data_IF_703898047597
#
_entry.id   IF_703898047597
#
_cell.length_a   1.000
_cell.length_b   1.000
_cell.length_c   1.000
_cell.angle_alpha   90.00
_cell.angle_beta   90.00
_cell.angle_gamma   90.00
#
_symmetry.space_group_name_H-M   'P 1'
#
loop_
_entity.id
_entity.type
_entity.pdbx_description
1 polymer ?
#
# COMPACT_ATOMS: atom_id res chain seq x y z
N UNK A 1 33.86 27.00 -14.30
CA UNK A 1 33.25 26.11 -13.36
C UNK A 1 32.18 26.99 -12.54
N UNK A 2 30.88 26.74 -12.63
CA UNK A 2 29.89 27.16 -11.99
C UNK A 2 28.68 27.95 -12.36
N UNK A 3 28.48 28.35 -13.99
CA UNK A 3 27.19 28.53 -14.15
C UNK A 3 26.27 27.40 -14.94
N UNK A 4 27.04 26.57 -15.70
CA UNK A 4 26.54 25.42 -16.11
C UNK A 4 25.41 24.33 -15.07
N UNK A 5 25.71 24.27 -13.85
CA UNK A 5 25.20 23.40 -13.13
C UNK A 5 23.63 24.22 -12.17
N UNK A 6 23.86 25.34 -12.86
CA UNK A 6 22.72 26.22 -12.25
C UNK A 6 21.39 26.39 -12.99
N UNK A 7 21.31 26.26 -14.39
CA UNK A 7 20.63 25.92 -15.07
C UNK A 7 19.66 24.83 -15.13
N UNK A 8 19.54 23.49 -14.20
CA UNK A 8 19.52 22.17 -13.88
C UNK A 8 18.46 22.57 -13.11
N UNK A 9 19.34 23.12 -11.56
CA UNK A 9 18.62 23.90 -10.53
C UNK A 9 17.25 24.29 -10.59
N UNK A 10 17.39 25.26 -11.15
CA UNK A 10 16.31 26.26 -11.74
C UNK A 10 15.32 25.95 -12.39
N UNK A 11 15.65 24.74 -13.48
CA UNK A 11 14.41 24.06 -14.07
C UNK A 11 13.90 23.11 -13.27
N UNK A 12 14.57 22.17 -12.12
CA UNK A 12 14.19 21.97 -11.34
C UNK A 12 13.14 22.27 -10.73
N UNK A 13 13.27 23.62 -9.97
CA UNK A 13 12.22 24.46 -8.85
C UNK A 13 11.41 24.82 -9.62
N UNK A 14 11.18 25.35 -10.82
CA UNK A 14 9.92 25.78 -11.86
C UNK A 14 8.89 24.58 -12.14
N UNK A 15 9.78 23.34 -12.59
CA UNK A 15 8.55 22.29 -13.00
C UNK A 15 8.05 21.83 -11.70
N UNK A 16 8.49 21.47 -10.23
CA UNK A 16 8.16 21.55 -9.01
C UNK A 16 7.18 22.44 -8.75
N UNK A 17 7.77 23.81 -8.79
CA UNK A 17 6.21 25.07 -8.62
C UNK A 17 5.01 25.01 -9.55
N UNK A 18 5.46 24.07 -10.92
CA UNK A 18 4.49 24.43 -11.82
C UNK A 18 3.40 22.88 -11.76
N UNK A 19 4.00 22.06 -11.37
CA UNK A 19 3.04 20.94 -10.65
C UNK A 19 2.48 21.21 -9.51
N UNK A 20 2.82 21.89 -8.71
CA UNK A 20 2.65 22.49 -7.51
C UNK A 20 0.85 23.27 -7.75
N UNK A 21 1.66 24.48 -8.54
CA UNK A 21 0.17 25.01 -8.93
C UNK A 21 -0.76 24.15 -10.18
N UNK A 22 -0.27 23.64 -10.71
CA UNK A 22 -1.36 22.88 -11.82
C UNK A 22 -2.44 21.75 -11.13
N UNK A 23 -2.04 21.52 -9.50
CA UNK A 23 -2.96 21.05 -8.77
C UNK A 23 -2.18 19.33 -9.16
N UNK A 24 -1.31 18.90 -9.18
CA UNK A 24 -1.01 17.44 -9.40
C UNK A 24 -0.41 17.02 -8.09
N UNK A 25 -1.20 16.62 -7.11
CA UNK A 25 -1.18 16.02 -6.07
C UNK A 25 -0.50 15.04 -6.50
N UNK A 26 0.73 14.22 -6.04
CA UNK A 26 1.20 13.08 -5.72
C UNK A 26 0.28 12.71 -4.62
N UNK A 27 -1.10 12.34 -4.53
CA UNK A 27 -1.45 11.49 -3.44
C UNK A 27 -1.31 10.18 -3.20
N UNK A 28 -0.81 9.42 -2.36
CA UNK A 28 -1.04 8.22 -2.11
C UNK A 28 -2.66 8.15 -1.59
N UNK A 29 -3.51 7.92 -3.10
CA UNK A 29 -4.66 7.55 -2.43
C UNK A 29 -4.66 6.04 -2.56
N UNK A 30 -5.09 5.25 -1.49
CA UNK A 30 -5.50 4.33 -1.41
C UNK A 30 -6.91 3.94 -2.41
N UNK A 31 -6.64 2.86 -3.77
CA UNK A 31 -7.48 2.45 -4.43
C UNK A 31 -8.80 2.47 -3.36
N UNK A 32 -10.25 3.05 -4.18
CA UNK A 32 -11.08 2.75 -3.35
C UNK A 32 -11.67 1.85 -2.50
N UNK A 33 -11.99 1.70 -1.31
CA UNK A 33 -12.50 0.65 -1.25
C UNK A 33 -14.30 0.33 -1.88
N UNK A 34 -13.87 -0.62 -2.96
CA UNK A 34 -14.83 -1.40 -3.47
C UNK A 34 -15.80 -1.78 -2.33
N UNK A 35 -17.26 -1.92 -1.64
CA UNK A 35 -17.71 -3.12 -1.03
C UNK A 35 -17.06 -4.31 -1.22
N UNK A 36 -15.85 -5.08 -1.13
CA UNK A 36 -15.66 -6.26 -1.51
C UNK A 36 -16.11 -6.73 -0.01
N UNK A 37 -16.98 -7.60 0.44
CA UNK A 37 -17.50 -8.73 1.46
C UNK A 37 -17.42 -9.72 0.84
N UNK A 38 -16.41 -10.64 2.01
CA UNK A 38 -16.00 -11.66 2.33
C UNK A 38 -16.17 -12.35 3.88
N UNK A 39 -16.60 -13.85 3.77
CA UNK A 39 -16.79 -14.43 5.29
C UNK A 39 -16.24 -15.93 4.60
N UNK A 40 -15.22 -16.22 5.15
CA UNK A 40 -14.73 -17.66 4.66
C UNK A 40 -14.31 -18.33 6.11
N UNK A 41 -14.74 -19.17 6.38
CA UNK A 41 -14.63 -19.94 7.54
C UNK A 41 -14.27 -21.69 7.00
N UNK A 42 -13.19 -22.23 7.64
CA UNK A 42 -12.29 -23.62 7.40
C UNK A 42 -12.19 -24.46 8.46
N UNK A 43 -12.00 -25.91 8.29
CA UNK A 43 -11.38 -26.26 9.08
C UNK A 43 -9.88 -26.05 9.39
N UNK A 44 -9.58 -25.85 10.15
CA UNK A 44 -7.99 -26.09 10.83
C UNK A 44 -7.39 -27.18 10.19
N UNK A 45 -8.03 -28.54 10.28
CA UNK A 45 -6.89 -29.99 10.40
C UNK A 45 -7.40 -30.42 8.98
N UNK A 46 -8.10 -30.36 8.61
CA UNK A 46 -9.06 -31.02 6.91
C UNK A 46 -8.55 -29.98 5.90
N UNK A 47 -8.33 -28.36 6.30
CA UNK A 47 -9.22 -27.44 5.42
C UNK A 47 -10.16 -27.41 4.30
N UNK A 48 -10.93 -28.47 4.54
CA UNK A 48 -12.63 -28.28 4.37
C UNK A 48 -13.32 -26.80 4.37
N UNK A 49 -13.80 -26.33 3.42
CA UNK A 49 -14.92 -24.93 3.87
C UNK A 49 -15.99 -25.06 4.44
N UNK A 50 -16.19 -24.40 5.12
CA UNK A 50 -17.26 -24.73 6.45
C UNK A 50 -18.74 -24.46 5.80
N UNK A 51 -17.97 -22.91 5.48
CA UNK A 51 -18.81 -21.98 5.12
C UNK A 51 -17.97 -20.67 4.27
N UNK A 52 -18.73 -20.03 3.19
CA UNK A 52 -18.61 -19.13 2.03
C UNK A 52 -19.16 -18.41 1.93
N UNK A 53 -19.39 -16.62 1.82
CA UNK A 53 -19.98 -15.96 1.29
C UNK A 53 -19.18 -15.15 1.05
N UNK A 54 -20.21 -14.34 -0.16
CA UNK A 54 -19.17 -12.98 -1.31
C UNK A 54 -17.77 -13.35 -1.88
N UNK A 55 -16.81 -12.07 -2.23
CA UNK A 55 -15.85 -12.87 -2.96
C UNK A 55 -14.35 -12.75 -2.09
N UNK A 56 -14.25 -13.80 -2.01
CA UNK A 56 -13.12 -14.25 -0.82
C UNK A 56 -11.97 -14.43 -1.84
N UNK A 57 -11.77 -14.22 -3.21
CA UNK A 57 -10.41 -14.40 -4.24
C UNK A 57 -9.79 -13.36 -4.42
N UNK A 58 -10.28 -11.60 -4.58
CA UNK A 58 -10.06 -10.78 -4.57
C UNK A 58 -8.53 -10.72 -3.71
N UNK A 59 -7.39 -9.84 -4.35
CA UNK A 59 -6.73 -9.21 -3.11
C UNK A 59 -7.04 -7.52 -2.85
N UNK A 60 -6.46 -7.33 -1.98
CA UNK A 60 -6.41 -5.88 -1.55
C UNK A 60 -5.19 -6.07 -0.33
N UNK A 61 -5.22 -4.51 -0.04
CA UNK A 61 -4.33 -4.08 1.28
C UNK A 61 -4.45 -4.76 2.41
N UNK A 62 -3.79 -5.61 2.96
CA UNK A 62 -3.74 -6.35 4.41
C UNK A 62 -4.10 -5.36 5.69
N UNK A 63 -3.58 -3.99 5.47
CA UNK A 63 -3.91 -2.80 6.24
C UNK A 63 -3.47 -3.19 7.69
N UNK A 64 -4.17 -3.14 8.77
CA UNK A 64 -3.23 -3.50 9.99
C UNK A 64 -3.54 -5.63 10.24
N UNK A 65 -4.42 -6.06 9.39
CA UNK A 65 -3.89 -7.41 9.95
C UNK A 65 -2.54 -7.88 9.39
N UNK A 66 -1.56 -7.30 8.64
CA UNK A 66 -0.51 -7.14 8.38
C UNK A 66 0.40 -7.25 9.74
N UNK A 67 -0.24 -6.68 10.58
CA UNK A 67 0.59 -7.07 11.68
C UNK A 67 1.11 -8.22 12.28
N UNK A 68 0.31 -9.54 12.38
CA UNK A 68 0.44 -10.72 12.84
C UNK A 68 1.99 -11.42 11.55
N UNK A 69 2.20 -11.39 10.54
CA UNK A 69 2.92 -11.59 9.57
C UNK A 69 4.23 -10.47 9.93
N UNK A 70 3.86 -9.50 10.47
CA UNK A 70 5.16 -8.49 10.69
C UNK A 70 5.62 -8.67 12.07
N UNK A 71 4.64 -9.26 13.30
CA UNK A 71 5.03 -9.70 14.70
C UNK A 71 5.45 -11.13 14.50
N UNK A 72 5.29 -11.80 13.68
CA UNK A 72 6.27 -13.12 13.60
C UNK A 72 7.85 -12.83 12.56
N UNK A 73 8.07 -12.23 12.09
CA UNK A 73 9.31 -11.79 11.90
C UNK A 73 10.13 -10.67 12.97
N UNK A 74 9.16 -10.04 13.52
CA UNK A 74 10.19 -9.19 14.65
C UNK A 74 10.46 -10.54 15.61
N UNK A 75 9.63 -11.20 16.07
CA UNK A 75 10.12 -12.12 17.30
C UNK A 75 11.36 -13.13 16.00
N UNK A 76 11.19 -13.79 14.93
CA UNK A 76 12.15 -14.51 14.82
C UNK A 76 13.52 -13.44 14.24
N UNK A 77 13.51 -12.59 14.18
CA UNK A 77 14.33 -11.56 13.66
C UNK A 77 15.15 -11.31 15.20
N UNK A 78 14.23 -11.17 16.27
CA UNK A 78 14.62 -10.43 18.05
C UNK A 78 14.55 -9.34 18.12
N UNK A 79 13.41 -8.65 17.44
CA UNK A 79 13.61 -7.36 17.45
C UNK A 79 12.66 -6.77 18.33
N UNK A 80 11.30 -8.04 18.36
CA UNK A 80 10.42 -8.18 19.60
C UNK A 80 10.60 -9.06 20.60
#
# INVERSE_FOLDING_TARGET
>A
MRQMDRYPFIFAIVLFFLAWVLGLPVRAQSAPLDDIRCTLVQDAQSGATLYQDGVCDRRVSPASTFKVPLALIGYDAGIL
#
